data_IF_278198449221
#
_entry.id   IF_278198449221
#
_cell.length_a   1.000
_cell.length_b   1.000
_cell.length_c   1.000
_cell.angle_alpha   90.00
_cell.angle_beta   90.00
_cell.angle_gamma   90.00
#
_symmetry.space_group_name_H-M   'P 1'
#
loop_
_entity.id
_entity.type
_entity.pdbx_description
1 polymer ?
#
# COMPACT_ATOMS: atom_id res chain seq x y z
N UNK A 1 -7.46 -34.78 9.12
CA UNK A 1 -7.02 -33.92 9.38
C UNK A 1 -7.07 -32.20 8.74
N UNK A 2 -6.61 -32.50 7.62
CA UNK A 2 -6.40 -31.36 6.97
C UNK A 2 -8.71 -30.23 6.65
N UNK A 3 -8.97 -31.59 6.02
CA UNK A 3 -10.27 -30.86 6.37
C UNK A 3 -11.11 -30.78 7.41
N UNK A 4 -10.77 -31.26 8.31
CA UNK A 4 -11.04 -30.26 9.84
C UNK A 4 -10.61 -28.62 10.00
N UNK A 5 -9.15 -28.82 9.60
CA UNK A 5 -8.78 -27.39 9.80
C UNK A 5 -8.58 -26.42 8.78
N UNK A 6 -9.26 -27.01 7.51
CA UNK A 6 -9.71 -26.28 6.08
C UNK A 6 -11.74 -25.96 6.20
N UNK A 7 -12.11 -26.74 7.19
CA UNK A 7 -13.41 -26.31 7.90
C UNK A 7 -13.47 -25.33 8.90
N UNK A 8 -12.31 -25.19 9.65
CA UNK A 8 -12.32 -24.36 10.72
C UNK A 8 -11.81 -22.73 10.46
N UNK A 9 -10.85 -23.24 9.30
CA UNK A 9 -10.95 -21.92 8.77
C UNK A 9 -9.22 -22.13 7.44
N UNK A 10 -9.68 -21.49 6.38
CA UNK A 10 -8.64 -22.18 5.40
C UNK A 10 -7.39 -21.65 5.94
N UNK A 11 -6.76 -20.33 6.06
CA UNK A 11 -5.34 -20.25 6.44
C UNK A 11 -5.34 -20.77 7.47
N UNK A 12 -5.72 -21.77 8.34
CA UNK A 12 -5.06 -22.38 9.12
C UNK A 12 -4.61 -23.83 8.40
N UNK A 13 -5.23 -24.61 7.99
CA UNK A 13 -4.83 -25.33 6.95
C UNK A 13 -3.86 -25.64 6.01
N UNK A 14 -3.95 -23.73 5.40
CA UNK A 14 -2.87 -23.54 4.62
C UNK A 14 -1.31 -23.19 5.68
N UNK A 15 -1.48 -22.77 6.63
CA UNK A 15 0.04 -22.21 7.31
C UNK A 15 0.31 -23.99 8.26
N UNK A 16 -0.66 -24.94 8.78
CA UNK A 16 -0.34 -25.78 9.20
C UNK A 16 0.15 -27.44 8.62
N UNK A 17 -0.62 -27.49 7.36
CA UNK A 17 -0.57 -28.56 6.40
C UNK A 17 0.53 -29.10 5.30
N UNK A 18 1.07 -27.80 5.40
CA UNK A 18 2.02 -27.85 4.34
C UNK A 18 3.60 -27.57 5.28
N UNK A 19 4.51 -28.44 4.23
CA UNK A 19 6.12 -28.62 4.85
C UNK A 19 6.40 -27.48 5.70
N UNK A 20 6.09 -26.35 5.12
CA UNK A 20 6.68 -24.83 5.20
C UNK A 20 5.75 -23.47 4.26
N UNK A 21 6.63 -22.60 4.77
CA UNK A 21 5.94 -21.05 4.70
C UNK A 21 6.16 -21.09 2.90
N UNK A 22 4.88 -21.41 2.11
CA UNK A 22 5.16 -21.23 0.77
C UNK A 22 5.37 -19.83 0.26
N UNK A 23 5.32 -19.63 -0.73
CA UNK A 23 4.89 -18.35 -1.65
C UNK A 23 3.52 -18.12 -1.58
N UNK A 24 3.07 -17.29 -0.52
CA UNK A 24 1.68 -16.90 -1.18
C UNK A 24 1.01 -16.32 -2.30
N UNK A 25 2.01 -14.92 -2.56
CA UNK A 25 1.61 -14.41 -3.82
C UNK A 25 2.80 -13.71 -4.48
N UNK A 26 3.40 -13.39 -5.78
CA UNK A 26 4.96 -12.52 -5.84
C UNK A 26 4.29 -11.18 -6.80
N UNK A 27 4.28 -10.05 -6.42
CA UNK A 27 3.51 -8.88 -6.50
C UNK A 27 4.52 -7.97 -7.46
N UNK A 28 4.18 -7.85 -8.63
CA UNK A 28 5.32 -6.87 -9.75
C UNK A 28 4.52 -5.50 -9.53
N UNK A 29 5.50 -4.64 -9.25
CA UNK A 29 4.78 -2.96 -9.56
C UNK A 29 4.92 -2.73 -10.86
N UNK A 30 3.42 -2.25 -11.41
CA UNK A 30 2.65 -1.39 -12.39
C UNK A 30 2.73 0.06 -12.26
N UNK A 31 3.30 0.98 -13.58
CA UNK A 31 3.07 2.04 -13.38
C UNK A 31 2.08 2.47 -13.43
N UNK A 32 0.88 1.61 -14.47
CA UNK A 32 -0.39 2.12 -14.03
C UNK A 32 -1.36 0.72 -14.34
N UNK A 33 -2.06 0.42 -13.16
CA UNK A 33 -2.58 -0.30 -12.98
C UNK A 33 -4.12 -0.42 -13.11
N UNK A 34 -4.86 0.64 -14.05
CA UNK A 34 -5.81 0.24 -15.05
C UNK A 34 -5.65 -0.18 -16.30
N UNK A 35 -4.34 0.07 -16.87
CA UNK A 35 -4.19 -0.38 -18.03
C UNK A 35 -3.74 -1.93 -18.20
N UNK A 36 -2.89 -2.19 -16.74
CA UNK A 36 -2.68 -3.26 -16.63
C UNK A 36 -3.82 -4.18 -16.26
N UNK A 37 -4.92 -4.01 -15.52
CA UNK A 37 -6.16 -4.87 -15.07
C UNK A 37 -6.65 -5.06 -16.40
N UNK A 38 -7.28 -4.19 -17.29
CA UNK A 38 -7.63 -3.99 -18.55
C UNK A 38 -6.69 -5.49 -19.54
N UNK A 39 -5.86 -5.21 -19.64
CA UNK A 39 -5.02 -6.04 -20.35
C UNK A 39 -4.82 -7.59 -19.67
N UNK A 40 -5.15 -7.80 -18.24
CA UNK A 40 -5.15 -9.60 -17.60
C UNK A 40 -6.25 -9.48 -18.32
N UNK A 41 -7.82 -9.23 -18.28
CA UNK A 41 -8.71 -9.41 -18.88
C UNK A 41 -8.53 -10.07 -20.29
N UNK A 42 -7.79 -9.38 -21.21
CA UNK A 42 -7.85 -9.41 -22.58
C UNK A 42 -6.90 -10.38 -22.93
N UNK A 43 -6.30 -10.99 -21.71
CA UNK A 43 -5.09 -11.96 -21.70
C UNK A 43 -6.24 -13.59 -21.39
N UNK A 44 -7.59 -12.93 -20.92
CA UNK A 44 -8.46 -14.47 -20.00
C UNK A 44 -7.94 -14.65 -18.82
N UNK A 45 -7.38 -13.64 -17.95
CA UNK A 45 -7.26 -13.85 -16.31
C UNK A 45 -8.01 -13.40 -15.73
N UNK A 46 -8.67 -14.64 -14.29
CA UNK A 46 -9.80 -14.16 -13.57
C UNK A 46 -9.32 -13.10 -12.68
N UNK A 47 -9.38 -11.93 -12.99
CA UNK A 47 -8.77 -10.85 -12.22
C UNK A 47 -10.26 -10.51 -11.51
N UNK A 48 -10.02 -10.09 -10.16
CA UNK A 48 -11.65 -9.49 -9.61
C UNK A 48 -11.74 -8.15 -10.14
N UNK A 49 -13.36 -7.88 -10.71
CA UNK A 49 -13.82 -6.66 -11.09
C UNK A 49 -13.27 -5.68 -10.12
N UNK A 50 -12.41 -5.25 -9.02
CA UNK A 50 -12.70 -4.38 -8.31
C UNK A 50 -10.81 -4.09 -8.13
N UNK A 51 -10.23 -2.98 -7.88
CA UNK A 51 -9.33 -2.27 -7.51
C UNK A 51 -9.40 -2.07 -6.33
N UNK A 52 -8.53 -2.39 -5.89
CA UNK A 52 -7.95 -1.74 -3.79
C UNK A 52 -7.54 -0.62 -4.14
N UNK A 53 -7.83 -0.01 -2.81
CA UNK A 53 -6.81 1.37 -2.80
C UNK A 53 -7.61 2.76 -3.19
N UNK A 54 -7.02 3.59 -3.20
CA UNK A 54 -7.31 5.38 -3.34
C UNK A 54 -8.49 4.94 -5.06
N UNK A 55 -8.97 6.03 -5.33
CA UNK A 55 -9.39 6.23 -7.12
C UNK A 55 -8.27 6.47 -7.88
N UNK A 56 -8.07 6.85 -8.85
CA UNK A 56 -7.13 7.06 -10.08
C UNK A 56 -7.12 8.27 -9.64
N UNK A 57 -5.65 8.74 -9.59
CA UNK A 57 -5.41 10.02 -9.69
C UNK A 57 -3.84 10.86 -10.75
N UNK A 58 -3.82 11.84 -10.50
CA UNK A 58 -2.90 12.48 -11.26
C UNK A 58 -1.46 11.93 -10.44
N UNK A 59 -1.21 12.08 -9.17
CA UNK A 59 -0.37 11.47 -8.10
C UNK A 59 -0.81 10.77 -7.75
N UNK A 60 -0.58 9.28 -7.38
CA UNK A 60 -1.55 8.25 -7.10
C UNK A 60 -0.49 8.90 -5.84
N UNK A 61 -1.49 7.80 -4.39
CA UNK A 61 -1.11 7.81 -2.77
C UNK A 61 -1.06 6.37 -2.25
N UNK A 62 -0.69 6.31 -1.73
CA UNK A 62 -0.59 5.20 -1.39
C UNK A 62 -0.51 3.81 -2.25
N UNK A 63 -0.60 2.78 -2.22
CA UNK A 63 -1.20 1.93 -3.47
C UNK A 63 -2.53 0.94 -3.80
N UNK A 64 -2.61 1.24 -4.95
CA UNK A 64 -3.35 0.74 -5.67
C UNK A 64 -3.37 -1.12 -5.97
N UNK A 65 -3.91 -1.74 -5.58
CA UNK A 65 -3.64 -3.08 -5.85
C UNK A 65 -5.47 -3.88 -6.27
N UNK A 66 -4.62 -5.68 -7.14
CA UNK A 66 -5.62 -6.27 -7.65
C UNK A 66 -5.45 -7.69 -7.80
N UNK A 67 -5.84 -8.89 -7.68
CA UNK A 67 -5.61 -9.88 -7.58
C UNK A 67 -6.68 -10.82 -8.75
N UNK A 68 -5.86 -12.22 -8.93
CA UNK A 68 -6.14 -13.09 -10.06
C UNK A 68 -6.49 -13.94 -9.61
N UNK A 69 -6.98 -15.14 -10.44
CA UNK A 69 -7.10 -16.77 -10.13
C UNK A 69 -5.59 -17.03 -10.94
N UNK A 70 -4.41 -17.62 -10.24
CA UNK A 70 -3.23 -17.62 -10.85
C UNK A 70 -3.13 -19.42 -11.21
N UNK A 71 -3.44 -20.08 -10.49
CA UNK A 71 -3.09 -21.49 -10.89
C UNK A 71 -3.96 -22.12 -9.67
N UNK A 72 -4.47 -23.57 -10.17
CA UNK A 72 -5.14 -24.95 -9.05
C UNK A 72 -3.81 -25.83 -8.94
N UNK A 73 -4.05 -26.09 -7.93
CA UNK A 73 -2.34 -27.31 -7.45
C UNK A 73 -3.51 -27.86 -7.14
N UNK A 74 -3.03 -29.26 -7.29
CA UNK A 74 -3.16 -30.60 -6.68
C UNK A 74 -2.68 -30.45 -5.14
N UNK A 75 -3.54 -31.27 -3.86
CA UNK A 75 -2.83 -31.89 -3.09
C UNK A 75 -2.77 -32.84 -2.61
N UNK A 76 -1.21 -33.69 -2.12
CA UNK A 76 -0.89 -35.15 -1.65
C UNK A 76 -1.18 -35.38 -0.66
N UNK A 77 -1.72 -36.27 -0.18
CA UNK A 77 -1.29 -37.01 1.16
C UNK A 77 -0.87 -38.06 1.42
N UNK A 78 0.29 -38.39 2.72
CA UNK A 78 1.09 -39.41 3.25
C UNK A 78 0.71 -40.79 3.18
N UNK A 79 -0.58 -40.88 3.86
CA UNK A 79 -1.72 -41.75 3.61
C UNK A 79 -1.87 -42.60 1.92
N UNK A 80 -1.27 -43.60 1.57
CA UNK A 80 -1.49 -43.68 0.22
C UNK A 80 -2.96 -43.93 -0.35
N UNK A 81 -3.05 -44.09 -1.41
CA UNK A 81 -3.80 -44.11 -2.78
C UNK A 81 -5.49 -43.17 -2.33
N UNK A 82 -4.88 -41.85 -1.81
CA UNK A 82 -5.89 -40.74 -1.88
C UNK A 82 -5.49 -39.67 -2.80
N UNK A 83 -4.58 -39.68 -4.08
CA UNK A 83 -4.73 -38.96 -5.26
C UNK A 83 -5.81 -37.70 -5.36
N UNK A 84 -6.65 -37.29 -4.09
CA UNK A 84 -7.44 -36.92 -4.04
C UNK A 84 -7.89 -35.66 -3.20
N UNK A 85 -7.09 -35.02 -2.99
CA UNK A 85 -6.83 -33.81 -2.29
C UNK A 85 -7.50 -32.66 -3.16
N UNK A 86 -8.68 -31.96 -3.12
CA UNK A 86 -9.11 -31.06 -4.08
C UNK A 86 -8.75 -29.60 -4.11
N UNK A 87 -8.41 -29.20 -5.03
CA UNK A 87 -7.59 -28.14 -5.35
C UNK A 87 -7.36 -26.94 -4.32
N UNK A 88 -6.14 -26.48 -4.15
CA UNK A 88 -5.79 -24.92 -3.97
C UNK A 88 -5.54 -24.26 -4.71
N UNK A 89 -6.40 -23.02 -5.03
CA UNK A 89 -6.05 -21.91 -5.68
C UNK A 89 -5.20 -21.02 -5.19
N UNK A 90 -4.18 -20.90 -6.23
CA UNK A 90 -3.50 -19.61 -5.87
C UNK A 90 -3.72 -18.70 -6.39
N UNK A 91 -3.53 -17.23 -5.73
CA UNK A 91 -3.90 -16.20 -6.23
C UNK A 91 -2.63 -15.40 -6.84
N UNK A 92 -2.66 -14.73 -7.78
CA UNK A 92 -1.73 -13.29 -8.54
C UNK A 92 -2.08 -12.69 -7.85
N UNK A 93 -1.33 -11.39 -7.86
CA UNK A 93 -1.59 -9.93 -7.23
C UNK A 93 -0.60 -9.14 -7.90
N UNK A 94 -1.09 -7.84 -8.31
CA UNK A 94 -0.38 -6.92 -8.96
C UNK A 94 -0.55 -5.39 -8.47
N UNK A 95 0.57 -4.65 -8.22
CA UNK A 95 0.19 -3.61 -7.37
C UNK A 95 0.52 -1.77 -8.43
N UNK A 96 -0.32 -1.09 -7.78
CA UNK A 96 1.15 0.48 -8.10
C UNK A 96 1.23 1.18 -6.63
N UNK A 97 2.28 1.41 -6.64
CA UNK A 97 2.86 2.40 -5.89
C UNK A 97 2.58 3.82 -5.85
N UNK A 98 2.09 4.57 -5.48
CA UNK A 98 2.15 6.23 -5.17
C UNK A 98 2.95 6.73 -4.18
N UNK A 99 2.60 7.59 -3.55
CA UNK A 99 3.07 8.53 -2.67
C UNK A 99 2.74 8.36 -0.94
N UNK A 100 4.21 8.01 -0.29
CA UNK A 100 3.78 8.21 0.78
C UNK A 100 3.49 9.11 1.98
N UNK A 101 2.32 9.05 2.49
CA UNK A 101 1.47 10.10 3.19
C UNK A 101 1.95 10.42 4.44
N UNK A 102 1.88 11.61 5.26
CA UNK A 102 1.52 11.63 6.77
C UNK A 102 0.97 11.31 7.38
N UNK A 103 0.75 10.89 9.00
CA UNK A 103 0.46 10.42 9.86
C UNK A 103 -1.47 11.47 9.55
N UNK A 104 -1.73 12.26 9.65
CA UNK A 104 -2.68 13.23 9.46
C UNK A 104 -3.43 12.81 8.20
N UNK A 105 -2.76 12.96 7.00
CA UNK A 105 -3.37 12.23 6.28
C UNK A 105 -3.70 11.34 5.41
N UNK A 106 -2.93 10.24 6.44
CA UNK A 106 -3.46 8.56 6.34
C UNK A 106 -4.42 8.21 6.98
N UNK A 107 -4.88 9.35 7.99
CA UNK A 107 -6.04 9.11 9.29
C UNK A 107 -7.40 9.63 8.33
N UNK A 108 -7.27 10.27 7.39
CA UNK A 108 -7.79 11.34 6.05
C UNK A 108 -8.31 10.39 5.60
N UNK A 109 -7.44 9.79 4.89
CA UNK A 109 -7.48 8.53 4.13
C UNK A 109 -8.58 7.13 4.62
N UNK A 110 -8.31 7.05 5.74
CA UNK A 110 -8.71 5.98 6.17
C UNK A 110 -10.49 6.29 6.88
N UNK A 111 -10.13 7.47 7.20
CA UNK A 111 -11.83 8.12 7.23
C UNK A 111 -13.11 8.00 6.25
N UNK A 112 -12.23 8.43 4.70
CA UNK A 112 -12.98 8.42 3.79
C UNK A 112 -13.27 7.28 2.87
N UNK A 113 -12.30 6.75 3.41
CA UNK A 113 -12.28 4.83 2.76
C UNK A 113 -13.27 4.20 3.40
N UNK A 114 -13.50 4.34 5.11
CA UNK A 114 -14.27 4.14 5.61
C UNK A 114 -15.87 4.26 5.34
N UNK A 115 -15.92 5.94 4.71
CA UNK A 115 -17.03 6.58 4.62
C UNK A 115 -17.36 5.86 3.02
N UNK A 116 -16.70 5.49 2.50
CA UNK A 116 -17.07 4.54 1.13
C UNK A 116 -17.26 3.47 1.39
N UNK A 117 -16.70 2.66 2.10
CA UNK A 117 -17.43 1.31 2.49
C UNK A 117 -19.06 1.00 3.51
N UNK A 118 -19.24 2.12 3.98
CA UNK A 118 -20.35 2.14 4.36
C UNK A 118 -21.05 2.30 2.84
N UNK A 119 -20.70 2.97 2.48
CA UNK A 119 -21.65 3.65 1.07
C UNK A 119 -22.14 2.48 -0.14
N UNK A 120 -21.11 1.73 0.25
CA UNK A 120 -21.21 0.37 -0.65
C UNK A 120 -21.93 -0.50 -0.12
N UNK A 121 -22.47 -1.00 1.03
CA UNK A 121 -23.21 -1.75 1.21
C UNK A 121 -24.84 -1.22 0.99
N UNK A 122 -25.13 -0.16 0.83
CA UNK A 122 -26.08 0.52 0.19
C UNK A 122 -26.65 0.39 -1.22
N UNK A 123 -25.69 -0.27 -2.26
CA UNK A 123 -26.01 -0.52 -3.32
C UNK A 123 -25.22 0.46 -4.83
N UNK A 124 -24.49 1.24 -4.29
CA UNK A 124 -24.36 2.51 -4.83
C UNK A 124 -23.35 2.36 -6.09
N UNK A 125 -23.24 2.96 -7.45
CA UNK A 125 -21.93 2.89 -8.32
C UNK A 125 -20.84 2.99 -7.50
N UNK A 126 -19.69 1.72 -7.28
CA UNK A 126 -18.78 1.48 -6.73
C UNK A 126 -17.70 2.56 -7.12
N UNK A 127 -17.29 2.98 -8.32
CA UNK A 127 -16.22 3.69 -8.72
C UNK A 127 -16.71 5.64 -8.65
N UNK A 128 -17.71 5.38 -8.84
CA UNK A 128 -18.30 6.92 -8.99
C UNK A 128 -18.42 7.93 -7.86
N UNK A 129 -18.78 6.45 -6.35
CA UNK A 129 -19.08 6.95 -5.59
C UNK A 129 -17.32 7.38 -4.45
N UNK A 130 -16.95 6.37 -4.79
CA UNK A 130 -15.19 6.86 -4.40
C UNK A 130 -14.36 7.76 -4.90
N UNK A 131 -14.74 8.08 -6.11
CA UNK A 131 -13.93 9.38 -6.62
C UNK A 131 -14.68 10.32 -5.80
N UNK A 132 -15.82 10.38 -5.98
CA UNK A 132 -17.02 11.25 -5.03
C UNK A 132 -16.38 11.86 -3.68
N UNK A 133 -15.94 10.87 -3.03
CA UNK A 133 -15.82 10.50 -1.53
C UNK A 133 -13.95 11.09 -1.82
N UNK A 134 -13.66 11.19 -2.24
CA UNK A 134 -11.89 11.82 -2.83
C UNK A 134 -11.75 13.14 -3.15
N UNK A 135 -12.65 13.55 -3.77
CA UNK A 135 -12.78 14.52 -4.35
C UNK A 135 -12.14 15.63 -3.88
N UNK A 136 -12.03 15.98 -2.27
CA UNK A 136 -11.29 17.17 -1.01
C UNK A 136 -10.41 16.82 -1.55
N UNK A 137 -9.59 15.66 -1.28
CA UNK A 137 -8.05 15.40 -1.71
C UNK A 137 -6.89 15.82 -2.29
N UNK A 138 -6.42 16.63 -1.96
CA UNK A 138 -5.18 17.43 -3.06
C UNK A 138 -4.91 16.24 -4.28
N UNK A 139 -4.70 16.63 -5.37
CA UNK A 139 -4.34 16.17 -6.76
C UNK A 139 -2.79 16.61 -7.30
N UNK A 140 -2.56 17.94 -6.33
CA UNK A 140 -1.19 18.46 -6.61
C UNK A 140 0.24 18.55 -5.99
N UNK A 141 1.29 17.82 -6.37
CA UNK A 141 2.40 17.61 -5.60
C UNK A 141 2.63 19.09 -4.72
N UNK A 142 2.83 20.43 -5.40
CA UNK A 142 2.99 21.44 -4.80
C UNK A 142 2.09 21.45 -3.15
N UNK A 143 1.33 21.35 -3.88
CA UNK A 143 -0.02 21.70 -2.60
C UNK A 143 0.11 20.38 -1.43
N UNK A 144 0.29 19.07 -1.94
CA UNK A 144 0.80 18.10 -0.96
C UNK A 144 2.12 18.54 0.06
N UNK A 145 3.03 18.90 -1.03
CA UNK A 145 4.33 19.13 -0.23
C UNK A 145 4.34 20.26 0.41
N UNK A 146 3.47 21.53 0.23
CA UNK A 146 3.62 22.90 0.92
C UNK A 146 2.35 22.43 2.37
N UNK A 147 1.45 21.89 2.73
CA UNK A 147 0.87 21.35 3.38
C UNK A 147 0.98 20.11 3.99
N UNK A 148 2.40 19.48 4.21
CA UNK A 148 3.12 18.18 4.70
C UNK A 148 1.78 17.38 4.32
N UNK A 149 1.36 17.05 3.76
CA UNK A 149 0.57 16.33 3.22
C UNK A 149 0.95 14.77 3.07
N UNK A 150 2.39 14.77 2.48
CA UNK A 150 3.24 13.95 1.77
C UNK A 150 4.68 13.83 1.79
N UNK A 151 5.57 13.09 2.20
CA UNK A 151 7.19 12.83 2.41
C UNK A 151 7.78 12.94 1.05
N UNK A 152 8.58 14.09 0.97
CA UNK A 152 9.12 14.08 -0.19
C UNK A 152 10.64 14.36 -0.17
N UNK A 153 11.39 13.68 -1.15
CA UNK A 153 13.28 13.97 -1.01
C UNK A 153 13.27 15.26 -1.97
N UNK A 154 14.38 16.13 -1.04
CA UNK A 154 15.17 17.34 -1.85
C UNK A 154 16.11 16.98 -2.44
N UNK A 155 16.61 17.94 -3.78
CA UNK A 155 17.90 18.41 -4.42
C UNK A 155 18.42 19.45 -4.79
N UNK A 156 19.43 19.60 -4.48
CA UNK A 156 19.82 21.14 -5.37
C UNK A 156 19.52 20.99 -6.58
N UNK A 157 19.02 21.68 -7.39
CA UNK A 157 18.80 21.95 -9.06
C UNK A 157 19.91 23.12 -9.53
N UNK A 158 19.79 24.23 -8.34
CA UNK A 158 20.14 25.62 -8.83
C UNK A 158 21.21 26.54 -7.91
N UNK A 159 22.10 27.15 -8.37
CA UNK A 159 23.10 27.66 -7.61
C UNK A 159 22.35 29.20 -6.31
N UNK A 160 22.18 29.02 -5.73
CA UNK A 160 22.04 30.78 -4.89
C UNK A 160 22.54 31.85 -5.43
N UNK A 161 21.56 32.57 -5.41
CA UNK A 161 22.02 34.18 -6.40
C UNK A 161 22.88 34.92 -4.43
N UNK A 162 23.64 35.55 -5.14
CA UNK A 162 24.64 36.50 -3.94
C UNK A 162 23.27 37.54 -3.33
N UNK A 163 22.50 37.92 -3.81
CA UNK A 163 21.20 38.45 -2.95
C UNK A 163 20.00 37.86 -2.28
N UNK A 164 20.54 36.15 -1.89
CA UNK A 164 19.66 35.53 -1.20
C UNK A 164 20.00 35.18 0.47
N UNK A 165 19.25 35.71 1.15
CA UNK A 165 19.48 36.26 2.54
C UNK A 165 18.85 34.89 3.36
N UNK A 166 17.84 34.25 2.64
CA UNK A 166 16.97 32.94 3.26
C UNK A 166 17.28 31.42 2.82
N UNK A 167 17.96 30.36 3.33
CA UNK A 167 18.29 29.63 2.24
C UNK A 167 17.96 28.59 3.61
N UNK A 168 16.91 28.90 4.39
CA UNK A 168 16.26 27.91 5.32
C UNK A 168 14.25 28.54 4.64
N UNK A 169 14.09 29.11 4.00
CA UNK A 169 12.84 28.95 3.24
C UNK A 169 13.13 28.26 2.04
N UNK A 170 12.34 26.90 2.43
CA UNK A 170 12.12 25.58 2.00
C UNK A 170 11.21 26.44 0.23
N UNK A 171 10.08 27.13 0.67
CA UNK A 171 9.12 27.44 -0.35
C UNK A 171 10.02 28.38 -1.46
N UNK A 172 10.79 29.34 -0.94
CA UNK A 172 11.17 30.46 -1.59
C UNK A 172 12.40 29.93 -2.85
N UNK A 173 12.66 28.74 -1.46
CA UNK A 173 14.00 28.04 -3.06
C UNK A 173 13.60 26.89 -3.62
N UNK A 174 12.18 26.16 -3.33
CA UNK A 174 11.62 25.82 -4.73
C UNK A 174 11.00 26.75 -5.75
N UNK A 175 10.32 28.17 -5.61
CA UNK A 175 9.90 28.61 -6.27
C UNK A 175 10.89 29.56 -7.15
N UNK A 176 12.29 29.60 -6.43
CA UNK A 176 12.78 30.25 -6.94
C UNK A 176 13.66 29.17 -8.42
N UNK A 177 13.74 27.77 -8.30
CA UNK A 177 14.54 26.77 -8.98
C UNK A 177 15.53 26.54 -8.19
N UNK A 178 15.74 26.90 -7.03
CA UNK A 178 17.10 26.49 -6.50
C UNK A 178 17.15 24.85 -6.09
N UNK A 179 15.92 24.09 -5.30
CA UNK A 179 15.46 23.31 -4.73
C UNK A 179 14.58 22.63 -6.05
N UNK A 180 14.43 21.16 -6.25
CA UNK A 180 13.59 20.55 -6.62
C UNK A 180 13.40 19.58 -5.33
N UNK A 181 12.09 18.91 -5.85
CA UNK A 181 11.45 17.39 -4.95
C UNK A 181 10.71 16.40 -5.57
N UNK A 182 11.00 15.50 -5.10
CA UNK A 182 10.72 14.29 -5.59
C UNK A 182 9.40 13.51 -4.17
N UNK A 183 8.45 13.11 -5.06
CA UNK A 183 7.68 11.85 -3.51
C UNK A 183 8.54 11.03 -3.50
N UNK A 184 8.13 10.91 -1.64
CA UNK A 184 8.48 9.32 -1.55
C UNK A 184 7.70 8.40 -1.89
N UNK A 185 7.90 7.44 -2.59
CA UNK A 185 7.28 5.66 -2.63
C UNK A 185 6.74 5.47 -1.26
N UNK A 186 5.46 5.27 -1.72
CA UNK A 186 4.75 4.40 -0.08
C UNK A 186 5.46 2.57 -0.25
N UNK A 187 5.80 2.52 0.31
CA UNK A 187 6.86 0.92 0.64
C UNK A 187 6.05 0.27 1.40
N UNK A 188 4.85 0.52 2.06
CA UNK A 188 4.23 -0.10 3.41
C UNK A 188 2.73 -0.96 2.46
N UNK A 189 2.30 -1.53 3.02
CA UNK A 189 0.76 -2.09 2.37
C UNK A 189 -0.64 -1.61 3.08
N UNK A 190 -1.33 -1.37 2.71
CA UNK A 190 -2.99 -1.26 3.35
C UNK A 190 -3.59 -1.89 4.43
N UNK A 191 -3.89 -1.98 5.43
CA UNK A 191 -4.41 -2.36 6.51
C UNK A 191 -5.76 -3.34 5.52
N UNK A 192 -6.21 -2.99 4.71
CA UNK A 192 -7.51 -3.86 3.78
C UNK A 192 -6.40 -4.57 2.96
N UNK A 193 -5.78 -4.68 2.27
CA UNK A 193 -4.92 -5.71 1.77
C UNK A 193 -4.64 -6.49 2.44
N UNK A 194 -4.16 -6.63 3.68
CA UNK A 194 -3.65 -7.78 4.71
C UNK A 194 -5.07 -8.40 5.63
N UNK A 195 -5.71 -7.61 5.30
CA UNK A 195 -7.11 -8.45 5.50
C UNK A 195 -7.58 -9.50 4.01
N UNK A 196 -7.62 -8.42 2.74
CA UNK A 196 -8.02 -8.57 1.53
C UNK A 196 -7.15 -10.22 0.85
N UNK A 197 -5.76 -10.91 0.95
CA UNK A 197 -4.99 -11.56 1.36
C UNK A 197 -5.72 -12.88 1.95
N UNK A 198 -6.20 -12.36 2.82
CA UNK A 198 -7.20 -13.35 3.48
C UNK A 198 -8.78 -13.63 2.81
N UNK A 199 -9.14 -12.23 2.79
CA UNK A 199 -10.48 -12.79 2.04
C UNK A 199 -10.39 -12.88 0.76
N UNK A 200 -9.76 -13.09 -0.66
CA UNK A 200 -9.60 -13.65 -1.87
C UNK A 200 -9.11 -14.60 -1.18
N UNK A 201 -8.52 -15.54 -0.26
CA UNK A 201 -8.38 -16.88 -0.08
C UNK A 201 -9.34 -17.52 0.68
N UNK A 202 -10.56 -16.42 1.26
CA UNK A 202 -11.58 -17.05 2.51
C UNK A 202 -12.97 -16.93 2.06
N UNK A 203 -13.16 -16.49 1.07
CA UNK A 203 -14.83 -16.26 0.88
C UNK A 203 -15.38 -15.03 1.54
N UNK A 204 -16.21 -13.89 1.11
CA UNK A 204 -16.87 -13.13 1.33
C UNK A 204 -17.12 -12.98 2.48
N UNK A 205 -16.65 -12.98 4.30
CA UNK A 205 -17.25 -12.56 5.46
C UNK A 205 -16.66 -12.82 6.86
N UNK A 206 -15.17 -12.82 6.23
CA UNK A 206 -14.59 -13.49 7.16
C UNK A 206 -13.48 -11.96 7.92
N UNK A 207 -13.47 -10.93 7.49
CA UNK A 207 -12.29 -9.97 8.22
C UNK A 207 -12.73 -8.67 8.31
N UNK A 208 -12.80 -8.00 10.25
CA UNK A 208 -13.19 -6.46 10.03
C UNK A 208 -11.79 -6.22 10.45
N UNK A 209 -10.81 -5.57 9.99
CA UNK A 209 -10.21 -5.14 10.85
C UNK A 209 -10.28 -3.75 11.78
N UNK A 210 -9.85 -4.79 12.70
CA UNK A 210 -10.05 -4.17 14.21
C UNK A 210 -8.31 -3.53 14.50
N UNK A 211 -8.33 -1.84 15.08
CA UNK A 211 -7.16 -1.29 15.79
C UNK A 211 -6.17 -2.17 15.89
N UNK A 212 -4.94 -2.89 15.82
CA UNK A 212 -4.00 -3.64 16.37
C UNK A 212 -3.76 -3.22 17.78
N UNK A 213 -4.56 -3.70 19.05
CA UNK A 213 -4.01 -3.19 20.49
C UNK A 213 -2.68 -3.22 20.85
N UNK A 214 -2.50 -2.40 21.87
CA UNK A 214 -0.86 -2.69 22.41
C UNK A 214 -0.30 -3.69 22.86
N UNK A 215 -1.68 -4.20 23.22
CA UNK A 215 -0.85 -5.81 23.69
C UNK A 215 -1.04 -6.60 22.52
N UNK A 216 -1.46 -6.99 21.34
CA UNK A 216 -1.54 -8.14 20.13
C UNK A 216 -0.24 -7.35 19.54
N UNK A 217 0.34 -6.17 19.61
CA UNK A 217 1.61 -5.52 19.42
C UNK A 217 2.72 -6.06 20.17
N UNK A 218 2.79 -5.61 21.53
CA UNK A 218 3.90 -6.43 22.01
C UNK A 218 3.79 -7.84 21.81
N UNK A 219 2.84 -8.52 22.15
CA UNK A 219 3.25 -9.86 22.03
C UNK A 219 4.18 -10.39 20.72
N UNK A 220 3.39 -9.87 19.36
CA UNK A 220 4.17 -9.98 18.59
C UNK A 220 5.48 -9.73 18.24
N UNK A 221 6.31 -8.62 19.05
CA UNK A 221 7.30 -7.88 18.80
C UNK A 221 8.12 -8.97 19.81
N UNK A 222 7.44 -9.58 20.92
CA UNK A 222 7.92 -10.70 21.54
C UNK A 222 8.18 -11.69 21.05
N UNK A 223 7.63 -11.99 19.85
CA UNK A 223 7.72 -13.32 19.23
C UNK A 223 8.77 -12.90 18.41
N UNK A 224 8.38 -11.89 17.41
CA UNK A 224 9.78 -11.36 16.56
C UNK A 224 11.09 -11.22 17.17
N UNK A 225 11.25 -11.21 18.18
CA UNK A 225 12.41 -10.80 18.98
C UNK A 225 12.99 -9.08 18.80
N UNK A 226 12.36 -8.74 18.41
CA UNK A 226 12.55 -7.04 18.13
C UNK A 226 11.62 -6.01 17.91
N UNK A 227 11.31 -4.87 18.37
CA UNK A 227 10.37 -3.63 17.85
C UNK A 227 10.01 -3.81 16.52
N UNK A 228 9.25 -3.58 16.26
CA UNK A 228 8.59 -2.91 14.45
C UNK A 228 8.96 -1.52 14.26
N UNK A 229 9.47 -1.55 13.20
CA UNK A 229 9.75 0.21 12.92
C UNK A 229 8.61 1.38 12.83
N UNK A 230 8.44 2.61 13.08
CA UNK A 230 7.88 3.09 12.78
C UNK A 230 8.06 3.92 11.28
N UNK A 231 7.01 3.21 10.44
CA UNK A 231 7.07 3.87 8.88
C UNK A 231 7.28 5.15 8.99
N UNK A 232 6.53 5.86 9.29
CA UNK A 232 6.14 7.37 9.27
C UNK A 232 7.14 8.37 9.64
N UNK A 233 8.33 7.32 11.08
CA UNK A 233 9.33 8.32 11.13
C UNK A 233 10.25 7.94 9.97
N UNK A 234 10.61 6.68 9.72
CA UNK A 234 11.55 6.43 8.27
C UNK A 234 11.31 7.26 7.73
N UNK A 235 10.21 7.51 6.84
CA UNK A 235 9.75 8.69 5.22
C UNK A 235 10.30 10.04 5.80
N UNK A 236 9.33 10.23 7.81
CA UNK A 236 10.08 11.82 7.67
C UNK A 236 11.48 11.72 8.29
N UNK A 237 12.32 10.94 8.55
CA UNK A 237 13.98 11.01 8.27
C UNK A 237 14.51 10.79 6.55
N UNK A 238 13.59 10.34 6.29
CA UNK A 238 13.96 10.38 4.71
C UNK A 238 13.85 11.70 4.24
N UNK A 239 13.03 12.75 4.09
CA UNK A 239 12.75 13.76 4.28
C UNK A 239 13.59 14.40 4.68
N UNK A 240 14.60 14.50 6.38
CA UNK A 240 15.07 15.60 6.93
C UNK A 240 16.40 15.57 6.57
N UNK A 241 16.68 13.95 6.27
CA UNK A 241 18.00 14.04 5.71
C UNK A 241 18.11 14.86 4.69
N UNK A 242 17.10 14.73 3.55
CA UNK A 242 17.68 15.35 1.96
C UNK A 242 17.71 16.36 2.17
N UNK A 243 16.66 17.36 2.78
CA UNK A 243 16.76 18.25 3.30
C UNK A 243 17.86 18.91 4.03
N UNK A 244 18.24 18.49 5.01
CA UNK A 244 19.35 18.38 6.02
C UNK A 244 20.70 18.80 5.04
N UNK A 245 20.68 17.12 3.82
CA UNK A 245 21.86 17.32 3.00
C UNK A 245 21.88 18.80 1.93
N UNK A 246 20.58 18.98 0.54
CA UNK A 246 20.72 20.32 0.42
C UNK A 246 21.24 21.85 1.04
N UNK A 247 20.75 21.75 2.58
CA UNK A 247 20.60 22.93 2.90
C UNK A 247 22.71 22.81 3.66
N UNK A 248 23.16 21.44 3.43
CA UNK A 248 24.80 21.87 3.68
C UNK A 248 25.12 22.12 2.80
N UNK A 249 24.52 21.70 1.35
CA UNK A 249 25.18 22.14 -0.18
C UNK A 249 25.26 23.48 -0.28
N UNK A 250 23.54 24.24 -0.07
CA UNK A 250 23.74 25.46 0.18
C UNK A 250 24.35 26.30 0.61
N UNK A 251 24.66 26.24 1.96
CA UNK A 251 25.55 26.95 2.84
C UNK A 251 26.78 27.25 2.43
N UNK A 252 27.64 26.05 1.59
CA UNK A 252 29.05 25.75 1.31
C UNK A 252 29.20 26.37 -0.29
N UNK A 253 27.89 27.40 -0.71
CA UNK A 253 28.31 28.24 -1.76
C UNK A 253 28.86 29.80 -0.86
N UNK A 254 28.26 30.13 0.23
CA UNK A 254 28.74 31.67 1.02
C UNK A 254 29.89 31.25 1.13
#
# INVERSE_FOLDING_TARGET
MYRRLQEAHPLIADVVCFRGPHINHLTPWVLDIEAAHLKMHEHGLQAKDKIEGPPSRQFPILLRQTSFLALEEEIAFSSGSEKGGRHKARFGEIEQRGIALTPKVRRLYDDLYGKFMRKQEQGSSKEAVLMKTFQDFPDDLHVLRRQQLAYFTYHVIGKPYSSMSHLDDIDALVKSGILGFQPITYEEFLSVSAAGIFHSNLGAGAFRASAVSSEDQEAFEESLGCRVFDSFELYRSMERTSLRDCLGELNGYK
#
